data_IF_303315987172
#
_entry.id   IF_303315987172
#
_cell.length_a   1.000
_cell.length_b   1.000
_cell.length_c   1.000
_cell.angle_alpha   90.00
_cell.angle_beta   90.00
_cell.angle_gamma   90.00
#
_symmetry.space_group_name_H-M   'P 1'
#
loop_
_entity.id
_entity.type
_entity.pdbx_description
1 polymer ?
#
# COMPACT_ATOMS: atom_id res chain seq x y z
N UNK A 1 5.41 -26.42 -36.60
CA UNK A 1 5.57 -25.14 -36.24
C UNK A 1 6.24 -24.08 -36.63
N UNK A 2 5.92 -22.89 -37.00
CA UNK A 2 6.90 -22.28 -37.91
C UNK A 2 7.97 -21.55 -36.37
N UNK A 3 9.20 -21.42 -36.83
CA UNK A 3 9.97 -20.51 -35.71
C UNK A 3 9.38 -19.05 -35.49
N UNK A 4 8.85 -18.33 -36.31
CA UNK A 4 8.13 -17.06 -35.90
C UNK A 4 6.82 -17.12 -35.03
N UNK A 5 6.11 -18.42 -35.44
CA UNK A 5 5.05 -18.68 -34.43
C UNK A 5 5.18 -18.79 -33.23
N UNK A 6 6.46 -19.74 -32.70
CA UNK A 6 6.71 -19.99 -31.25
C UNK A 6 7.39 -18.76 -31.04
N UNK A 7 8.46 -17.74 -31.32
CA UNK A 7 8.87 -16.39 -30.99
C UNK A 7 7.44 -15.67 -30.56
N UNK A 8 6.42 -15.63 -31.69
CA UNK A 8 5.57 -14.67 -31.17
C UNK A 8 4.50 -15.22 -30.03
N UNK A 9 4.49 -16.48 -29.65
CA UNK A 9 3.59 -16.91 -28.32
C UNK A 9 4.34 -16.36 -27.37
N UNK A 10 6.02 -17.10 -27.34
CA UNK A 10 6.78 -16.80 -26.37
C UNK A 10 6.57 -15.02 -25.81
N UNK A 11 6.58 -14.00 -26.80
CA UNK A 11 6.31 -12.67 -26.78
C UNK A 11 4.55 -12.65 -26.17
N UNK A 12 3.67 -12.92 -26.33
CA UNK A 12 2.92 -13.14 -25.99
C UNK A 12 2.51 -13.81 -24.46
N UNK A 13 3.18 -14.82 -24.00
CA UNK A 13 3.48 -15.61 -22.78
C UNK A 13 3.70 -14.55 -22.13
N UNK A 14 5.03 -14.06 -22.44
CA UNK A 14 5.94 -12.91 -21.58
C UNK A 14 5.32 -11.21 -20.90
N UNK A 15 4.47 -11.59 -22.39
CA UNK A 15 4.05 -9.31 -22.15
C UNK A 15 2.82 -10.09 -21.06
N UNK A 16 1.89 -11.18 -21.19
CA UNK A 16 0.85 -11.70 -20.62
C UNK A 16 0.94 -11.65 -19.07
N UNK A 17 2.09 -12.56 -18.64
CA UNK A 17 3.11 -12.63 -17.59
C UNK A 17 3.00 -11.46 -16.36
N UNK A 18 3.48 -10.21 -17.71
CA UNK A 18 4.25 -8.82 -17.34
C UNK A 18 2.51 -8.31 -16.92
N UNK A 19 1.95 -8.55 -17.90
CA UNK A 19 0.58 -7.27 -17.62
C UNK A 19 -0.50 -8.10 -16.33
N UNK A 20 0.00 -9.19 -16.38
CA UNK A 20 -0.72 -9.85 -14.94
C UNK A 20 -0.91 -9.82 -13.76
N UNK A 21 0.77 -9.65 -13.68
CA UNK A 21 1.98 -8.83 -12.43
C UNK A 21 1.25 -7.57 -12.18
N UNK A 22 1.63 -7.00 -12.91
CA UNK A 22 0.79 -5.50 -13.10
C UNK A 22 -0.28 -5.57 -12.75
N UNK A 23 -1.26 -5.94 -13.19
CA UNK A 23 -2.90 -6.12 -13.01
C UNK A 23 -2.72 -6.85 -11.09
N UNK A 24 -1.98 -7.92 -10.67
CA UNK A 24 -2.01 -8.12 -9.51
C UNK A 24 -2.06 -7.00 -8.60
N UNK A 25 -0.76 -7.16 -8.93
CA UNK A 25 -0.08 -5.31 -8.05
C UNK A 25 -0.68 -4.48 -7.67
N UNK A 26 -0.94 -3.84 -8.88
CA UNK A 26 -1.89 -2.17 -9.05
C UNK A 26 -3.41 -2.49 -8.47
N UNK A 27 -4.17 -3.31 -8.75
CA UNK A 27 -5.56 -3.51 -7.87
C UNK A 27 -5.13 -3.60 -6.42
N UNK A 28 -4.57 -4.54 -5.86
CA UNK A 28 -3.77 -4.59 -4.30
C UNK A 28 -3.65 -3.36 -3.76
N UNK A 29 -2.33 -2.36 -4.12
CA UNK A 29 -2.17 -1.49 -3.83
C UNK A 29 -3.17 -0.04 -4.10
N UNK A 30 -4.19 -0.33 -5.43
CA UNK A 30 -5.00 1.01 -4.87
C UNK A 30 -6.09 0.93 -4.19
N UNK A 31 -6.36 -0.28 -3.67
CA UNK A 31 -6.94 -0.66 -2.48
C UNK A 31 -6.00 -0.44 -1.16
N UNK A 32 -5.03 -0.72 -0.97
CA UNK A 32 -4.20 -0.85 -0.14
C UNK A 32 -3.76 0.88 0.43
N UNK A 33 -3.26 2.01 -0.35
CA UNK A 33 -3.30 3.07 -0.08
C UNK A 33 -4.06 4.15 -1.07
N UNK A 34 -5.10 4.02 -2.24
CA UNK A 34 -5.32 5.02 -3.08
C UNK A 34 -7.19 5.51 -2.67
N UNK A 35 -7.52 4.22 -1.71
CA UNK A 35 -8.83 3.83 -1.78
C UNK A 35 -9.52 4.75 -0.01
N UNK A 36 -8.86 6.39 0.11
CA UNK A 36 -8.98 6.74 1.30
C UNK A 36 -10.04 8.70 0.41
N UNK A 37 -9.63 8.51 -0.45
CA UNK A 37 -9.79 10.32 -1.16
C UNK A 37 -11.53 10.27 -0.89
N UNK A 38 -12.28 11.32 -0.34
CA UNK A 38 -13.04 11.63 -0.43
C UNK A 38 -14.69 11.72 -1.76
N UNK A 39 -13.45 11.79 -3.26
CA UNK A 39 -14.31 12.09 -4.15
C UNK A 39 -14.24 10.77 -4.91
N UNK A 40 -15.11 10.00 -5.48
CA UNK A 40 -15.39 9.15 -5.92
C UNK A 40 -14.34 8.97 -7.15
N UNK A 41 -14.56 9.97 -7.99
CA UNK A 41 -13.63 10.43 -9.31
C UNK A 41 -12.40 10.52 -8.73
N UNK A 42 -11.84 10.83 -7.87
CA UNK A 42 -10.74 10.98 -7.67
C UNK A 42 -9.82 8.98 -7.00
N UNK A 43 -10.59 8.43 -6.30
CA UNK A 43 -10.50 7.44 -6.40
C UNK A 43 -10.80 6.24 -7.57
N UNK A 44 -11.12 6.91 -8.57
CA UNK A 44 -11.09 5.84 -9.82
C UNK A 44 -10.17 6.13 -10.87
N UNK A 45 -9.52 7.21 -10.60
CA UNK A 45 -7.83 8.07 -11.06
C UNK A 45 -7.07 7.49 -10.58
N UNK A 46 -7.12 7.21 -9.15
CA UNK A 46 -6.05 6.78 -8.50
C UNK A 46 -5.75 5.02 -9.18
N UNK A 47 -7.17 4.42 -8.75
CA UNK A 47 -7.45 2.93 -9.42
C UNK A 47 -6.72 3.03 -11.39
N UNK A 48 -6.73 3.85 -11.58
CA UNK A 48 -6.51 3.71 -13.09
C UNK A 48 -4.86 3.90 -12.90
N UNK A 49 -4.81 4.57 -12.51
CA UNK A 49 -3.22 5.50 -12.27
C UNK A 49 -2.25 3.80 -12.13
N UNK A 50 -2.27 2.70 -10.87
CA UNK A 50 -2.02 2.04 -10.37
C UNK A 50 -2.68 0.84 -11.39
N UNK A 51 -3.29 0.33 -12.27
CA UNK A 51 -3.55 -0.22 -12.60
C UNK A 51 -3.08 0.55 -14.39
N UNK A 52 -2.47 1.52 -14.36
CA UNK A 52 -1.90 1.73 -15.85
C UNK A 52 -0.52 1.41 -16.44
N UNK A 53 0.20 0.30 -15.71
CA UNK A 53 1.31 -0.52 -16.60
C UNK A 53 0.23 -1.79 -17.13
N UNK A 54 -0.45 -2.14 -15.88
CA UNK A 54 -1.06 -3.64 -16.86
C UNK A 54 -1.77 -3.28 -18.29
N UNK A 55 -2.46 -2.38 -18.11
CA UNK A 55 -3.03 -1.56 -19.55
C UNK A 55 -2.24 -1.42 -20.97
N UNK A 56 -0.87 -0.21 -20.09
CA UNK A 56 -0.06 -0.32 -21.39
C UNK A 56 0.39 -1.19 -21.93
N UNK A 57 0.55 -2.06 -21.19
CA UNK A 57 1.36 -4.22 -21.17
C UNK A 57 0.41 -4.67 -22.62
N UNK A 58 -1.08 -4.63 -21.83
CA UNK A 58 -1.65 -5.68 -22.74
C UNK A 58 -2.17 -4.81 -23.96
N UNK A 59 -2.65 -3.25 -23.91
CA UNK A 59 -2.63 -2.15 -25.32
C UNK A 59 -1.63 -2.32 -25.93
N UNK A 60 -0.43 -2.48 -26.02
CA UNK A 60 0.97 -2.27 -26.53
C UNK A 60 0.97 -3.59 -27.70
N UNK A 61 0.56 -4.78 -26.89
CA UNK A 61 0.65 -6.02 -27.02
C UNK A 61 0.35 -6.29 -28.20
N UNK A 62 -1.31 -5.89 -27.62
CA UNK A 62 -2.31 -6.24 -29.08
C UNK A 62 -2.05 -5.40 -30.20
N UNK A 63 -1.62 -4.42 -30.36
CA UNK A 63 -0.65 -3.62 -31.35
C UNK A 63 0.63 -4.26 -31.96
N UNK A 64 1.10 -4.70 -30.87
CA UNK A 64 2.33 -5.91 -31.42
C UNK A 64 1.83 -6.84 -32.42
N UNK A 65 0.98 -7.64 -31.75
CA UNK A 65 0.04 -8.89 -32.39
C UNK A 65 -0.66 -8.56 -33.97
N UNK A 66 -1.12 -7.28 -33.93
CA UNK A 66 -1.87 -6.76 -35.20
C UNK A 66 -0.68 -6.32 -36.05
N UNK A 67 0.27 -5.43 -35.47
CA UNK A 67 1.26 -4.26 -35.97
C UNK A 67 2.41 -4.15 -35.98
N UNK A 68 3.27 -5.54 -35.64
CA UNK A 68 4.48 -5.74 -35.13
C UNK A 68 5.47 -4.57 -34.95
N UNK A 69 5.71 -3.79 -36.46
CA UNK A 69 6.56 -2.85 -36.20
C UNK A 69 6.32 -1.30 -34.91
N UNK A 70 4.83 -1.18 -34.75
CA UNK A 70 4.05 -0.30 -34.01
C UNK A 70 4.60 -0.54 -32.40
N UNK A 71 3.97 -1.98 -32.45
CA UNK A 71 4.30 -2.85 -31.05
C UNK A 71 5.77 -2.43 -30.60
N UNK A 72 6.72 -3.17 -31.69
CA UNK A 72 7.43 -2.93 -31.11
C UNK A 72 8.34 -1.40 -31.27
N UNK A 73 8.14 -0.67 -31.93
CA UNK A 73 8.38 0.98 -31.22
C UNK A 73 8.07 1.45 -29.98
N UNK A 74 6.75 0.87 -30.14
CA UNK A 74 6.25 1.53 -28.74
C UNK A 74 6.36 0.76 -27.48
N UNK A 75 6.93 -0.18 -27.31
CA UNK A 75 7.49 -1.05 -26.15
C UNK A 75 9.11 -0.64 -26.07
N UNK A 76 10.08 -0.11 -27.17
CA UNK A 76 11.14 -0.11 -26.90
C UNK A 76 11.12 1.46 -26.40
N UNK A 77 9.95 2.16 -26.71
CA UNK A 77 10.28 3.50 -26.23
C UNK A 77 10.01 3.61 -25.00
N UNK A 78 8.88 2.70 -24.33
CA UNK A 78 8.52 2.46 -22.94
C UNK A 78 10.17 2.32 -22.26
N UNK A 79 10.23 1.16 -22.30
CA UNK A 79 11.26 1.06 -21.81
C UNK A 79 12.76 1.99 -21.69
N UNK A 80 12.90 3.07 -22.22
CA UNK A 80 13.86 3.85 -22.40
C UNK A 80 13.32 5.27 -21.95
N UNK A 81 11.88 5.74 -22.04
CA UNK A 81 11.51 6.58 -21.09
C UNK A 81 11.30 5.98 -19.68
N UNK A 82 11.33 4.73 -19.07
CA UNK A 82 11.60 4.35 -18.09
C UNK A 82 12.64 4.61 -17.46
N UNK A 83 13.72 3.98 -18.30
CA UNK A 83 15.16 4.23 -17.85
C UNK A 83 15.28 5.87 -17.74
N UNK A 84 14.54 6.36 -18.48
CA UNK A 84 14.92 8.32 -18.14
C UNK A 84 14.38 8.80 -17.12
N UNK A 85 13.49 8.54 -16.65
CA UNK A 85 12.78 9.24 -15.41
C UNK A 85 13.40 8.43 -14.25
N UNK A 86 14.34 6.86 -14.38
CA UNK A 86 15.02 6.49 -13.34
C UNK A 86 16.20 7.46 -13.09
N UNK A 87 16.85 7.34 -14.13
CA UNK A 87 17.80 8.21 -13.84
C UNK A 87 18.15 9.83 -13.62
N UNK A 88 16.69 10.08 -13.83
CA UNK A 88 16.04 12.10 -13.65
C UNK A 88 16.05 12.31 -12.14
N UNK A 89 15.23 11.18 -11.80
CA UNK A 89 14.95 10.79 -10.12
C UNK A 89 16.18 10.47 -9.64
N UNK A 90 17.10 10.46 -9.36
CA UNK A 90 18.38 9.72 -8.48
C UNK A 90 17.83 8.58 -7.52
N UNK A 91 16.61 8.31 -8.02
CA UNK A 91 16.67 7.14 -7.11
C UNK A 91 17.35 5.73 -6.98
N UNK A 92 17.38 5.39 -5.73
CA UNK A 92 17.79 4.30 -5.21
C UNK A 92 17.38 2.99 -5.25
N UNK A 93 16.98 2.85 -6.84
CA UNK A 93 16.27 1.88 -7.48
C UNK A 93 17.56 0.34 -7.27
N UNK A 94 17.36 -0.29 -6.58
CA UNK A 94 18.10 -1.79 -7.04
C UNK A 94 18.30 -1.98 -9.02
N UNK A 95 19.83 -1.73 -9.07
CA UNK A 95 20.01 -2.40 -10.65
C UNK A 95 19.35 -3.08 -11.38
N UNK A 96 18.90 -4.09 -10.47
CA UNK A 96 17.95 -5.62 -11.31
C UNK A 96 16.60 -4.86 -11.36
N UNK A 97 16.00 -4.67 -10.47
CA UNK A 97 14.29 -3.73 -11.00
C UNK A 97 14.30 -2.62 -11.75
N UNK A 98 15.75 -1.48 -12.36
CA UNK A 98 15.88 -1.26 -13.10
C UNK A 98 16.37 -1.75 -14.44
N UNK A 99 16.71 -3.22 -14.48
CA UNK A 99 17.27 -3.67 -15.51
C UNK A 99 15.61 -4.36 -15.98
N UNK A 100 14.68 -5.14 -15.16
CA UNK A 100 13.51 -5.65 -15.46
C UNK A 100 12.75 -4.77 -15.83
N UNK A 101 12.20 -3.36 -15.40
CA UNK A 101 11.46 -2.45 -15.63
C UNK A 101 11.93 -1.84 -17.03
N UNK A 102 13.50 -2.23 -17.56
CA UNK A 102 13.33 -1.36 -18.91
C UNK A 102 13.64 -2.39 -20.27
N UNK A 103 14.31 -3.85 -19.39
CA UNK A 103 14.62 -4.62 -20.56
C UNK A 103 13.50 -5.35 -20.89
N UNK A 104 12.64 -5.76 -20.42
CA UNK A 104 11.17 -6.25 -20.41
C UNK A 104 10.63 -5.90 -21.56
N UNK A 105 10.24 -4.73 -20.87
CA UNK A 105 9.43 -4.19 -22.63
C UNK A 105 10.35 -4.36 -24.34
N UNK A 106 11.80 -4.10 -23.63
CA UNK A 106 12.06 -3.98 -25.23
C UNK A 106 12.45 -5.33 -25.71
N UNK A 107 13.03 -6.28 -24.80
CA UNK A 107 12.52 -7.60 -25.02
C UNK A 107 11.54 -8.15 -26.13
N UNK A 108 10.05 -7.71 -24.94
CA UNK A 108 8.91 -8.16 -25.27
C UNK A 108 8.62 -7.45 -26.96
N UNK A 109 9.18 -5.95 -27.50
CA UNK A 109 9.23 -5.31 -28.48
C UNK A 109 9.72 -5.89 -29.81
N UNK A 110 10.94 -6.16 -29.52
CA UNK A 110 11.70 -7.50 -30.16
C UNK A 110 11.25 -8.37 -30.30
N UNK A 111 10.18 -9.57 -29.60
CA UNK A 111 9.65 -10.77 -30.43
C UNK A 111 8.20 -10.09 -30.89
N UNK A 112 7.94 -9.40 -30.27
CA UNK A 112 6.66 -9.12 -31.34
C UNK A 112 7.10 -8.92 -32.98
N UNK A 113 8.24 -8.38 -32.96
CA UNK A 113 9.02 -7.40 -34.24
C UNK A 113 9.47 -8.79 -35.40
N UNK A 114 9.86 -10.15 -34.68
CA UNK A 114 10.32 -10.93 -35.55
C UNK A 114 9.08 -12.11 -35.09
N UNK A 115 8.39 -12.00 -33.85
CA UNK A 115 7.24 -13.10 -34.21
C UNK A 115 5.88 -13.06 -34.70
N UNK A 116 5.51 -14.03 -35.05
CA UNK A 116 3.89 -13.62 -35.16
C UNK A 116 3.15 -14.88 -35.18
N UNK A 117 2.48 -14.42 -33.63
CA UNK A 117 1.82 -15.62 -32.99
C UNK A 117 0.62 -15.98 -33.74
N UNK A 118 0.03 -16.81 -33.98
CA UNK A 118 -0.73 -17.60 -34.92
C UNK A 118 -1.66 -18.71 -34.10
N UNK A 119 -2.91 -18.83 -33.93
CA UNK A 119 -4.04 -17.54 -34.35
C UNK A 119 -4.16 -16.43 -33.34
N UNK A 120 -3.74 -15.39 -34.49
CA UNK A 120 -3.94 -13.81 -33.85
C UNK A 120 -4.88 -13.30 -32.80
N UNK A 121 -6.28 -13.94 -33.03
CA UNK A 121 -7.19 -13.69 -31.88
C UNK A 121 -6.94 -14.41 -30.67
N UNK A 122 -6.42 -15.54 -30.75
CA UNK A 122 -6.12 -16.32 -29.46
C UNK A 122 -5.23 -15.55 -29.13
N UNK A 123 -4.01 -14.87 -29.58
CA UNK A 123 -2.95 -14.00 -28.74
C UNK A 123 -3.53 -13.10 -28.19
N UNK A 124 -4.37 -12.34 -28.55
CA UNK A 124 -4.94 -11.23 -28.22
C UNK A 124 -6.07 -11.13 -27.44
N UNK A 125 -6.85 -12.18 -27.30
CA UNK A 125 -8.16 -13.00 -25.76
C UNK A 125 -6.75 -13.27 -24.94
N UNK A 126 -5.82 -13.95 -25.05
CA UNK A 126 -4.91 -14.60 -23.75
C UNK A 126 -4.15 -13.26 -23.26
N UNK A 127 -3.19 -12.03 -23.96
CA UNK A 127 -3.30 -10.74 -23.19
C UNK A 127 -3.96 -9.61 -22.62
N UNK A 128 -5.42 -10.18 -22.86
CA UNK A 128 -6.37 -9.34 -22.57
C UNK A 128 -7.01 -9.43 -21.22
N UNK A 129 -7.57 -10.85 -21.47
CA UNK A 129 -8.90 -11.56 -20.50
C UNK A 129 -7.59 -12.50 -19.47
N UNK A 130 -6.46 -12.93 -19.06
CA UNK A 130 -5.49 -13.23 -18.61
C UNK A 130 -5.37 -11.92 -17.47
N UNK A 131 -4.90 -11.15 -17.92
CA UNK A 131 -4.80 -9.75 -16.55
C UNK A 131 -6.45 -9.19 -16.04
N UNK A 132 -6.99 -9.47 -17.36
CA UNK A 132 -8.64 -9.24 -16.50
C UNK A 132 -9.11 -9.78 -15.42
N UNK A 133 -8.51 -11.12 -16.02
CA UNK A 133 -9.44 -12.29 -15.16
C UNK A 133 -8.07 -11.87 -13.27
N UNK A 134 -7.17 -11.70 -13.24
CA UNK A 134 -6.44 -11.24 -12.93
C UNK A 134 -6.38 -10.22 -11.98
N UNK A 135 -6.98 -9.29 -12.63
CA UNK A 135 -7.51 -8.40 -11.52
C UNK A 135 -8.77 -8.42 -10.49
N UNK A 136 -9.73 -8.73 -11.97
CA UNK A 136 -10.79 -9.26 -10.29
C UNK A 136 -10.54 -10.30 -9.45
N UNK A 137 -9.85 -11.57 -10.15
CA UNK A 137 -9.61 -12.58 -9.06
C UNK A 137 -8.86 -11.56 -7.86
N UNK A 138 -7.97 -10.72 -7.87
CA UNK A 138 -7.11 -10.36 -6.66
C UNK A 138 -8.00 -8.88 -6.42
N UNK A 139 -8.85 -8.37 -7.21
CA UNK A 139 -9.29 -7.20 -6.32
C UNK A 139 -10.71 -7.76 -5.63
N UNK A 140 -11.11 -8.90 -5.98
CA UNK A 140 -12.60 -8.70 -5.39
C UNK A 140 -12.66 -8.84 -3.83
N UNK A 141 -11.21 -9.49 -3.14
CA UNK A 141 -11.65 -9.09 -1.59
C UNK A 141 -11.28 -7.66 -1.49
N UNK A 142 -10.13 -6.80 -1.68
CA UNK A 142 -10.13 -5.78 -1.67
C UNK A 142 -10.87 -4.31 -1.91
N UNK A 143 -11.98 -4.84 -2.99
CA UNK A 143 -12.53 -4.20 -3.16
C UNK A 143 -14.26 -4.49 -1.75
N UNK A 144 -14.41 -5.84 -1.57
CA UNK A 144 -15.56 -5.95 -0.69
C UNK A 144 -14.83 -5.69 0.85
N UNK A 145 -13.92 -5.72 0.84
CA UNK A 145 -12.80 -5.41 2.35
C UNK A 145 -13.43 -3.90 2.31
N UNK A 146 -12.92 -2.40 1.49
CA UNK A 146 -13.09 -1.46 1.64
C UNK A 146 -14.76 -0.85 1.64
N UNK A 147 -15.43 -1.73 0.29
CA UNK A 147 -16.83 -1.54 0.55
C UNK A 147 -17.71 -1.76 2.02
N UNK A 148 -16.90 -2.81 2.73
CA UNK A 148 -17.40 -3.27 4.07
C UNK A 148 -17.17 -2.61 5.22
N UNK A 149 -15.80 -1.88 5.29
CA UNK A 149 -15.13 -0.75 6.49
C UNK A 149 -15.97 -0.24 7.21
N UNK A 150 -15.89 -0.25 8.65
CA UNK A 150 -17.04 0.23 9.66
C UNK A 150 -15.91 1.55 9.76
N UNK A 151 -17.12 2.74 9.89
CA UNK A 151 -16.62 4.27 10.13
C UNK A 151 -17.74 4.40 10.57
N UNK A 152 -17.35 5.16 12.25
CA UNK A 152 -18.04 5.69 13.50
C UNK A 152 -18.42 7.22 12.97
N UNK A 153 -17.39 7.61 11.67
CA UNK A 153 -17.55 8.98 12.17
C UNK A 153 -16.40 9.99 13.39
N UNK A 154 -16.54 9.45 14.49
CA UNK A 154 -16.18 9.90 15.46
C UNK A 154 -14.61 9.85 15.82
N UNK A 155 -13.88 10.97 15.48
CA UNK A 155 -12.46 11.04 15.37
C UNK A 155 -11.78 11.93 16.66
N UNK A 156 -12.82 11.83 17.78
CA UNK A 156 -12.20 12.45 19.39
C UNK A 156 -11.76 11.37 19.79
N UNK A 157 -11.92 11.68 21.44
CA UNK A 157 -10.73 10.88 22.18
C UNK A 157 -11.58 9.27 22.64
N UNK A 158 -10.40 8.30 22.21
CA UNK A 158 -11.73 6.88 22.41
C UNK A 158 -11.05 6.04 23.29
N UNK A 159 -11.57 5.53 24.69
CA UNK A 159 -11.59 4.57 25.36
C UNK A 159 -11.53 3.03 24.59
N UNK A 160 -10.35 2.64 23.96
CA UNK A 160 -10.43 1.26 23.27
C UNK A 160 -10.26 0.15 24.26
N UNK A 161 -10.89 -0.84 24.41
CA UNK A 161 -10.23 -2.27 25.11
C UNK A 161 -10.34 -3.59 24.03
N UNK A 162 -8.81 -3.89 24.41
CA UNK A 162 -8.83 -5.18 24.07
C UNK A 162 -7.58 -5.78 24.25
N UNK A 163 -7.49 -7.27 24.22
CA UNK A 163 -6.37 -8.23 25.05
C UNK A 163 -6.00 -8.17 26.03
N UNK A 164 -6.67 -7.56 27.09
CA UNK A 164 -6.23 -7.21 28.36
C UNK A 164 -5.66 -5.73 28.34
N UNK A 165 -5.31 -5.38 27.17
CA UNK A 165 -5.28 -3.61 26.76
C UNK A 165 -6.15 -2.72 27.34
N UNK A 166 -6.30 -1.77 28.11
CA UNK A 166 -7.14 -0.38 28.19
C UNK A 166 -6.63 1.01 27.97
N UNK A 167 -6.80 1.77 26.92
CA UNK A 167 -6.25 2.96 26.35
C UNK A 167 -6.98 4.03 26.01
N UNK A 168 -6.94 4.94 26.42
CA UNK A 168 -7.06 5.96 26.10
C UNK A 168 -6.51 6.56 24.55
N UNK A 169 -7.11 6.57 23.20
CA UNK A 169 -6.04 7.69 22.13
C UNK A 169 -6.96 8.80 21.69
N UNK A 170 -5.62 9.33 22.02
CA UNK A 170 -5.91 10.63 21.42
C UNK A 170 -6.73 11.08 20.16
N UNK A 171 -7.53 12.09 20.34
CA UNK A 171 -8.41 12.19 18.93
C UNK A 171 -7.52 12.94 17.98
N UNK A 172 -7.92 12.98 16.48
CA UNK A 172 -7.18 13.50 15.21
C UNK A 172 -6.75 14.73 15.68
N UNK A 173 -5.83 14.94 16.27
CA UNK A 173 -4.46 16.05 15.84
C UNK A 173 -3.71 15.83 15.06
N UNK A 174 -2.32 16.63 15.61
CA UNK A 174 -0.93 16.54 14.64
C UNK A 174 -0.33 15.40 14.36
N UNK A 175 -1.08 13.91 14.69
CA UNK A 175 -0.29 12.84 14.72
C UNK A 175 -1.65 11.99 12.83
N UNK A 176 -2.12 12.82 13.23
CA UNK A 176 -3.40 12.51 12.47
C UNK A 176 -2.80 13.43 10.59
N UNK A 177 -2.08 14.32 10.55
CA UNK A 177 -1.48 15.05 9.32
C UNK A 177 -2.36 14.22 8.14
N UNK A 178 -3.03 14.79 7.56
CA UNK A 178 -3.70 14.73 6.21
C UNK A 178 -2.68 14.98 5.32
N UNK A 179 -1.49 15.97 5.43
CA UNK A 179 -1.06 17.17 4.81
C UNK A 179 0.94 16.55 4.39
N UNK A 180 0.91 15.60 5.49
CA UNK A 180 2.52 15.38 5.06
C UNK A 180 2.54 14.27 6.41
N UNK A 181 3.81 13.40 6.39
CA UNK A 181 4.09 12.44 7.62
C UNK A 181 5.06 12.90 7.99
N UNK A 182 5.25 12.18 9.33
CA UNK A 182 6.55 12.34 10.12
C UNK A 182 7.04 11.43 10.35
N UNK A 183 8.83 11.66 10.56
CA UNK A 183 9.30 10.68 10.98
C UNK A 183 9.49 9.79 12.20
N UNK A 184 9.88 9.36 12.86
CA UNK A 184 9.67 8.93 14.19
C UNK A 184 10.27 9.86 15.52
N UNK A 185 11.42 10.49 15.58
CA UNK A 185 11.72 11.62 16.14
C UNK A 185 10.39 12.58 16.63
N UNK A 186 10.24 12.85 15.29
CA UNK A 186 9.27 13.87 15.15
C UNK A 186 7.90 13.16 15.50
N UNK A 187 7.62 12.33 15.33
CA UNK A 187 6.52 11.59 15.84
C UNK A 187 6.43 11.78 18.16
N UNK A 188 7.66 11.32 18.60
CA UNK A 188 7.88 11.40 19.44
C UNK A 188 7.81 12.98 20.27
N UNK A 189 8.77 13.43 19.59
CA UNK A 189 8.75 15.16 19.97
C UNK A 189 7.16 15.35 20.13
N UNK A 190 6.76 15.26 19.17
CA UNK A 190 5.10 16.48 18.79
C UNK A 190 3.91 15.52 19.95
N UNK A 191 4.64 13.84 20.68
CA UNK A 191 3.57 13.73 21.48
C UNK A 191 4.11 13.84 22.75
N UNK A 192 5.47 14.40 23.32
CA UNK A 192 5.45 15.10 24.49
C UNK A 192 4.92 16.76 24.69
N UNK A 193 4.96 16.90 23.49
CA UNK A 193 4.21 18.11 23.68
C UNK A 193 2.95 18.62 22.63
N UNK A 194 1.96 16.99 23.31
CA UNK A 194 0.67 17.34 23.04
C UNK A 194 -0.26 17.69 23.97
N UNK A 195 -0.65 18.80 24.11
CA UNK A 195 -2.07 19.36 24.83
C UNK A 195 -2.98 18.26 25.96
N UNK A 196 -3.36 18.16 26.67
CA UNK A 196 -4.05 16.91 27.46
C UNK A 196 -5.66 16.46 26.33
N UNK A 197 -5.95 18.28 25.55
CA UNK A 197 -6.56 17.46 24.64
C UNK A 197 -6.49 16.44 23.59
N UNK A 198 -5.86 16.35 22.95
CA UNK A 198 -4.97 15.60 22.38
C UNK A 198 -4.89 16.24 21.06
N UNK A 199 -5.37 17.67 21.02
CA UNK A 199 -5.52 18.36 19.78
C UNK A 199 -4.37 19.43 19.20
N UNK A 200 -4.01 20.19 19.84
CA UNK A 200 -2.66 20.79 19.99
C UNK A 200 -1.43 20.52 20.40
N UNK A 201 -0.63 21.47 20.20
CA UNK A 201 1.55 21.30 20.22
C UNK A 201 1.12 22.45 21.63
N UNK A 202 1.77 22.12 22.32
CA UNK A 202 1.95 23.44 23.69
C UNK A 202 3.91 23.75 23.23
N UNK A 203 4.32 24.84 23.67
CA UNK A 203 5.03 25.08 23.59
C UNK A 203 6.06 24.78 25.12
N UNK A 204 5.81 23.97 26.27
CA UNK A 204 5.93 23.10 27.11
C UNK A 204 5.89 21.70 27.11
N UNK A 205 6.86 20.86 27.70
CA UNK A 205 6.54 19.05 27.44
C UNK A 205 5.40 19.31 28.39
N UNK A 206 4.29 18.48 27.80
CA UNK A 206 3.03 18.01 29.04
C UNK A 206 3.33 16.29 29.58
N UNK A 207 4.10 15.39 28.80
CA UNK A 207 3.94 14.03 29.03
C UNK A 207 2.66 13.57 29.43
N UNK A 208 0.95 13.89 28.83
CA UNK A 208 0.04 13.45 29.20
C UNK A 208 0.15 12.38 27.84
N UNK A 209 0.47 12.18 27.06
CA UNK A 209 0.46 11.30 26.14
C UNK A 209 1.52 10.94 25.97
N UNK A 210 1.57 9.50 25.34
CA UNK A 210 2.88 8.34 25.00
C UNK A 210 2.53 7.99 23.31
N UNK A 211 3.32 7.58 22.57
CA UNK A 211 3.17 6.86 21.49
C UNK A 211 2.72 5.30 22.03
N UNK A 212 1.90 4.43 21.46
CA UNK A 212 1.52 3.23 21.77
C UNK A 212 3.10 2.65 21.71
N UNK A 213 3.28 1.20 22.33
CA UNK A 213 4.13 0.06 22.07
C UNK A 213 3.29 -0.83 20.81
N UNK A 214 3.83 -1.75 20.24
CA UNK A 214 3.40 -2.57 18.91
C UNK A 214 2.20 -2.80 19.58
N UNK A 215 2.58 -3.53 20.60
CA UNK A 215 1.43 -4.84 21.93
C UNK A 215 0.01 -4.20 21.71
N UNK A 216 0.99 -3.01 22.29
CA UNK A 216 -0.67 -2.09 22.49
C UNK A 216 -1.80 -1.64 21.21
N UNK A 217 -1.24 -1.44 20.23
CA UNK A 217 -1.68 -0.84 18.98
C UNK A 217 -2.37 -1.98 18.09
N UNK A 218 -1.50 -3.54 18.61
CA UNK A 218 -1.85 -5.12 18.03
C UNK A 218 -3.18 -5.25 18.89
N UNK A 219 -3.61 -5.11 20.31
CA UNK A 219 -4.54 -5.56 20.99
C UNK A 219 -5.66 -4.62 20.52
N UNK A 220 -5.02 -3.43 20.38
CA UNK A 220 -6.37 -2.20 19.57
C UNK A 220 -7.12 -2.66 18.44
N UNK A 221 -6.62 -3.52 17.47
CA UNK A 221 -6.97 -3.42 16.07
C UNK A 221 -8.38 -3.93 15.95
N UNK A 222 -9.18 -2.93 14.86
CA UNK A 222 -10.54 -4.17 15.07
C UNK A 222 -11.04 -4.51 13.71
N UNK A 223 -12.00 -5.35 13.41
CA UNK A 223 -12.38 -5.52 11.94
C UNK A 223 -14.32 -5.52 11.95
N UNK A 224 -15.00 -4.67 11.47
CA UNK A 224 -16.44 -4.89 11.87
C UNK A 224 -17.06 -4.32 12.94
N UNK A 225 -16.35 -3.40 13.44
CA UNK A 225 -16.94 -2.69 14.65
C UNK A 225 -16.74 -3.59 16.04
N UNK A 226 -15.73 -4.98 15.54
CA UNK A 226 -14.94 -5.13 16.74
C UNK A 226 -13.72 -6.09 17.00
N UNK A 227 -13.37 -5.69 18.10
CA UNK A 227 -11.79 -6.23 18.46
C UNK A 227 -11.26 -7.36 17.39
N UNK A 228 -10.06 -6.75 16.67
CA UNK A 228 -9.91 -8.34 15.85
C UNK A 228 -9.38 -9.61 16.35
N UNK A 229 -8.94 -9.61 17.91
CA UNK A 229 -8.35 -10.58 18.69
C UNK A 229 -6.86 -10.62 18.94
N UNK A 230 -5.93 -9.52 18.32
CA UNK A 230 -4.65 -8.83 18.35
C UNK A 230 -4.25 -9.18 19.84
N UNK A 231 -3.08 -10.40 19.65
CA UNK A 231 -2.03 -10.80 20.16
C UNK A 231 -1.03 -10.89 19.55
N UNK A 232 0.24 -10.43 20.41
CA UNK A 232 1.70 -10.29 20.48
C UNK A 232 1.93 -11.15 20.48
N UNK A 233 2.93 -12.16 19.87
CA UNK A 233 3.79 -13.38 20.09
C UNK A 233 5.07 -12.82 20.53
N UNK A 234 6.11 -12.63 21.18
CA UNK A 234 6.93 -12.25 21.53
C UNK A 234 8.21 -13.24 21.14
N UNK A 235 7.48 -14.63 21.39
CA UNK A 235 8.83 -15.51 20.61
C UNK A 235 9.63 -15.66 18.93
N UNK A 236 8.14 -15.24 18.48
CA UNK A 236 8.12 -15.54 16.55
C UNK A 236 8.40 -13.49 16.41
N UNK A 237 8.29 -12.90 17.29
CA UNK A 237 8.31 -11.66 17.26
C UNK A 237 7.13 -10.84 15.72
N UNK A 238 6.10 -11.54 16.12
CA UNK A 238 4.80 -11.42 15.16
C UNK A 238 3.11 -11.27 15.65
N UNK A 239 2.77 -10.84 15.29
CA UNK A 239 0.94 -10.75 15.64
C UNK A 239 0.26 -11.91 15.22
N UNK A 240 -0.80 -12.39 15.91
CA UNK A 240 -1.28 -13.41 15.60
C UNK A 240 -2.90 -12.42 15.57
N UNK A 241 -4.18 -12.66 14.95
CA UNK A 241 -4.89 -12.19 14.82
C UNK A 241 -6.32 -13.04 14.55
N UNK A 242 -7.84 -13.14 15.24
CA UNK A 242 -8.58 -14.36 15.34
C UNK A 242 -9.29 -13.54 13.72
N UNK A 243 -9.38 -12.54 13.71
CA UNK A 243 -9.70 -11.72 12.33
C UNK A 243 -8.36 -10.88 11.95
N UNK A 244 -8.20 -10.81 10.36
CA UNK A 244 -7.43 -9.79 9.47
C UNK A 244 -8.38 -8.64 9.58
N UNK A 245 -7.48 -7.79 10.68
CA UNK A 245 -8.08 -6.35 11.29
C UNK A 245 -7.78 -5.45 9.88
N UNK A 246 -8.59 -3.97 9.77
CA UNK A 246 -8.81 -2.95 8.86
C UNK A 246 -8.88 -2.22 8.99
N UNK A 247 -8.37 -0.97 8.25
CA UNK A 247 -8.37 0.77 8.34
C UNK A 247 -9.74 1.13 8.69
N UNK A 248 -10.23 0.80 9.87
CA UNK A 248 -11.16 1.15 10.92
C UNK A 248 -11.33 1.88 11.46
N UNK A 249 -12.52 2.50 12.30
CA UNK A 249 -12.68 2.85 13.81
C UNK A 249 -12.23 1.76 14.69
N UNK A 250 -11.91 2.55 16.12
CA UNK A 250 -11.97 3.39 16.52
C UNK A 250 -10.22 3.72 16.06
N UNK A 251 -9.26 3.07 15.84
CA UNK A 251 -7.75 3.11 15.76
C UNK A 251 -7.99 4.36 14.60
N UNK A 252 -8.21 4.15 13.42
CA UNK A 252 -8.11 4.60 12.04
C UNK A 252 -9.16 5.39 11.34
N UNK A 253 -8.50 6.06 10.80
CA UNK A 253 -9.37 6.99 10.09
C UNK A 253 -9.69 6.19 8.39
N UNK A 254 -10.98 5.96 7.75
CA UNK A 254 -10.50 5.05 6.53
C UNK A 254 -10.65 6.38 5.44
N UNK A 255 -11.06 7.16 5.74
CA UNK A 255 -10.83 8.77 4.83
C UNK A 255 -9.82 9.39 4.72
N UNK A 256 -8.43 9.00 5.72
CA UNK A 256 -7.14 9.72 5.85
C UNK A 256 -6.01 8.85 4.99
N UNK A 257 -4.87 9.47 4.20
CA UNK A 257 -3.64 8.98 3.64
C UNK A 257 -3.02 7.54 4.73
N UNK A 258 -3.12 8.02 5.96
CA UNK A 258 -2.41 7.29 7.02
C UNK A 258 -3.20 5.63 7.14
N UNK A 259 -1.71 5.17 6.50
CA UNK A 259 -1.88 3.22 6.99
C UNK A 259 -0.74 2.94 7.68
N UNK A 260 0.00 3.39 8.35
CA UNK A 260 0.73 3.11 9.50
C UNK A 260 1.09 4.08 10.73
N UNK A 261 1.52 3.56 11.66
CA UNK A 261 1.76 4.29 13.03
C UNK A 261 2.88 3.87 13.56
N UNK A 262 3.48 4.59 13.66
CA UNK A 262 4.58 4.67 14.37
C UNK A 262 4.64 4.31 16.11
N UNK A 263 4.94 3.41 16.19
CA UNK A 263 4.85 2.76 18.02
C UNK A 263 6.00 3.26 19.11
N UNK A 264 6.11 3.53 20.25
CA UNK A 264 7.28 3.38 21.10
C UNK A 264 8.32 2.85 20.82
N UNK A 265 8.53 1.30 20.15
CA UNK A 265 9.34 0.52 20.03
C UNK A 265 10.43 0.45 19.11
N UNK A 266 11.61 0.80 19.88
CA UNK A 266 12.91 0.34 18.57
C UNK A 266 13.12 -0.69 18.33
N UNK A 267 13.47 -0.65 17.27
CA UNK A 267 14.34 -2.02 16.46
C UNK A 267 15.07 -2.16 16.52
N UNK A 268 16.14 -0.80 16.90
CA UNK A 268 17.88 -0.75 17.04
C UNK A 268 17.52 0.94 16.30
N UNK A 269 19.16 1.11 16.90
CA UNK A 269 19.86 2.62 16.85
C UNK A 269 18.91 3.36 15.67
N UNK A 270 18.68 2.85 14.34
CA UNK A 270 18.30 3.26 13.09
C UNK A 270 17.20 2.77 12.72
N UNK A 271 16.28 2.08 13.07
CA UNK A 271 14.94 1.87 13.21
C UNK A 271 13.72 1.89 13.81
N UNK A 272 12.72 2.25 14.20
CA UNK A 272 11.97 1.69 14.61
C UNK A 272 10.52 1.03 14.33
N UNK A 273 9.89 0.31 14.83
CA UNK A 273 8.25 -0.24 14.48
C UNK A 273 7.57 0.52 13.96
N UNK A 274 6.65 0.31 12.81
CA UNK A 274 5.24 0.62 12.71
C UNK A 274 4.18 -0.46 12.70
N UNK A 275 2.74 -0.43 12.29
CA UNK A 275 2.04 -1.00 12.79
C UNK A 275 1.24 -0.86 11.51
N UNK A 276 0.83 -1.65 10.64
CA UNK A 276 -0.15 -1.01 9.36
C UNK A 276 -1.26 -1.47 9.88
N UNK A 277 -2.38 -0.98 9.08
CA UNK A 277 -3.68 -1.12 9.33
C UNK A 277 -4.44 -2.38 9.57
N UNK A 278 -3.67 -3.52 8.60
CA UNK A 278 -3.82 -4.46 7.74
C UNK A 278 -3.54 -5.66 9.34
N UNK A 279 -2.64 -5.06 10.43
CA UNK A 279 -2.08 -5.54 11.64
C UNK A 279 -0.61 -6.34 10.99
N UNK A 280 -0.19 -5.72 9.74
CA UNK A 280 1.50 -6.03 9.89
C UNK A 280 2.57 -5.07 10.52
N UNK A 281 3.57 -5.66 11.33
CA UNK A 281 4.43 -5.21 11.95
C UNK A 281 6.04 -5.12 11.30
N UNK A 282 6.22 -3.61 10.85
CA UNK A 282 7.37 -3.76 10.07
C UNK A 282 8.48 -2.88 10.73
N UNK A 283 9.85 -2.87 10.74
CA UNK A 283 10.61 -1.78 11.18
C UNK A 283 11.03 -1.12 10.00
N UNK A 284 11.10 -0.14 10.36
CA UNK A 284 11.37 1.41 9.31
C UNK A 284 12.55 2.21 9.72
N UNK A 285 13.21 2.63 8.64
CA UNK A 285 14.36 3.55 9.12
C UNK A 285 13.95 4.93 10.37
N UNK A 286 14.39 5.58 11.06
CA UNK A 286 13.60 6.44 11.41
C UNK A 286 13.49 7.81 10.87
N UNK A 287 13.84 7.99 9.92
CA UNK A 287 14.08 9.12 9.39
C UNK A 287 12.81 9.24 7.96
N UNK A 288 12.24 8.07 8.26
CA UNK A 288 11.39 8.48 6.79
C UNK A 288 9.96 8.81 7.48
N UNK A 289 9.79 9.93 6.72
CA UNK A 289 8.43 10.51 6.71
C UNK A 289 7.67 10.90 5.59
N UNK A 290 7.06 9.16 5.34
CA UNK A 290 6.46 8.99 4.30
C UNK A 290 4.60 9.77 5.04
N UNK A 291 3.96 10.47 3.61
CA UNK A 291 2.66 11.03 4.22
C UNK A 291 1.87 9.92 4.65
N UNK A 292 2.01 8.56 3.89
CA UNK A 292 1.35 7.37 4.51
C UNK A 292 1.75 6.82 6.55
N UNK A 293 2.36 7.24 6.56
CA UNK A 293 2.81 7.34 8.04
C UNK A 293 2.73 8.54 9.12
N UNK A 294 2.42 7.58 10.35
CA UNK A 294 2.15 9.21 11.04
C UNK A 294 1.98 8.30 12.23
N UNK A 295 1.27 8.76 13.55
CA UNK A 295 1.04 8.47 15.02
C UNK A 295 -0.32 8.74 15.47
N UNK A 296 -0.38 8.03 16.34
CA UNK A 296 -1.64 8.70 17.11
C UNK A 296 -1.51 8.36 18.79
N UNK A 297 -1.63 9.14 19.42
CA UNK A 297 -0.77 9.21 21.20
C UNK A 297 -2.08 8.16 22.06
N UNK A 298 -1.49 7.59 22.88
CA UNK A 298 -2.37 7.34 23.83
C UNK A 298 -1.95 7.50 25.26
N UNK A 299 -2.69 7.38 26.51
CA UNK A 299 -2.65 7.48 27.72
C UNK A 299 -2.98 6.01 28.33
N UNK A 300 -2.84 5.68 29.77
CA UNK A 300 -3.21 4.55 30.60
C UNK A 300 -4.96 5.49 30.85
N UNK A 301 -6.06 4.37 30.70
CA UNK A 301 -6.94 4.79 31.25
C UNK A 301 -6.54 4.98 33.07
N UNK A 302 -7.21 5.97 33.47
CA UNK A 302 -6.99 5.98 35.05
C UNK A 302 -8.42 5.55 35.50
N UNK A 303 -7.95 4.43 36.49
CA UNK A 303 -8.86 3.77 37.25
C UNK A 303 -9.77 4.47 38.04
N UNK A 304 -10.89 4.64 37.52
CA UNK A 304 -11.82 5.32 38.51
C UNK A 304 -12.28 4.03 39.81
N UNK A 305 -11.58 5.22 41.19
CA UNK A 305 -11.70 4.65 41.90
C UNK A 305 -13.50 4.81 42.08
N UNK A 306 -14.31 3.69 41.84
CA UNK A 306 -15.63 3.86 42.56
C UNK A 306 -15.64 3.69 43.88
#
# INVERSE_FOLDING_TARGET
MRITNIIGWIGVVLVTLVASFWAFWGIIEAFHEGWWRPQLVMRLLQTAAYLSPAVIFSGFAVLGIRWPCVGAVLFILLGAVIATLIIIDQSSISIEIVLCLTALPIVGGLLFFFGRPMPESAACIVVVAIPLLTLLGSGAEPVYRVCTRFDDGDRGTRLVKGQGVTLIWAPAGPGWSRDGGVDWNEARERVRYLAEDGLSLTKEPQDFWRLPTREEVVCSLTRGNRNAGGIWDPVRNQPHYERKPDKESPVWDPYAPLIYLWTADEANERRAWIVVYHGGIYAKNKNLASPSIGFRAVRKAVATKL
#
